data_IF_991960604621
#
_entry.id   IF_991960604621
#
_cell.length_a   1.000
_cell.length_b   1.000
_cell.length_c   1.000
_cell.angle_alpha   90.00
_cell.angle_beta   90.00
_cell.angle_gamma   90.00
#
_symmetry.space_group_name_H-M   'P 1'
#
loop_
_entity.id
_entity.type
_entity.pdbx_description
1 polymer ?
#
# COMPACT_ATOMS: atom_id res chain seq x y z
N UNK A 1 2.81 69.05 58.77
CA UNK A 1 2.53 67.71 58.60
C UNK A 1 1.35 66.94 59.10
N UNK A 2 1.19 67.07 57.47
CA UNK A 2 0.30 65.42 56.77
C UNK A 2 -0.16 65.81 55.53
N UNK A 3 0.80 65.05 55.26
CA UNK A 3 0.64 64.71 53.65
C UNK A 3 -0.63 64.70 52.87
N UNK A 4 -1.07 65.09 51.47
CA UNK A 4 -2.18 64.93 50.62
C UNK A 4 -1.86 63.80 49.36
N UNK A 5 -2.30 62.59 50.30
CA UNK A 5 -2.38 61.18 48.87
C UNK A 5 -3.06 61.61 47.81
N UNK A 6 -2.58 61.63 46.49
CA UNK A 6 -2.68 61.57 45.27
C UNK A 6 -3.35 60.11 44.88
N UNK A 7 -5.23 59.96 44.58
CA UNK A 7 -5.22 59.09 44.54
C UNK A 7 -5.49 58.50 42.91
N UNK A 8 -4.94 57.90 42.50
CA UNK A 8 -4.19 57.34 41.27
C UNK A 8 -5.67 56.24 41.17
N UNK A 9 -6.67 56.80 39.93
CA UNK A 9 -7.56 56.05 39.67
C UNK A 9 -7.05 55.11 38.49
N UNK A 10 -6.91 53.99 39.15
CA UNK A 10 -6.76 52.89 37.76
C UNK A 10 -7.41 52.36 37.19
N UNK A 11 -7.62 52.62 35.93
CA UNK A 11 -9.09 52.80 34.93
C UNK A 11 -8.29 51.21 34.70
N UNK A 12 -8.91 49.62 34.83
CA UNK A 12 -8.76 48.73 34.41
C UNK A 12 -9.51 48.80 32.71
N UNK A 13 -8.67 49.06 32.06
CA UNK A 13 -9.29 47.98 30.09
C UNK A 13 -9.68 46.87 30.37
N UNK A 14 -10.36 46.14 30.32
CA UNK A 14 -10.77 44.81 30.04
C UNK A 14 -9.54 45.02 28.56
N UNK A 15 -8.52 43.93 28.83
CA UNK A 15 -7.65 43.09 27.83
C UNK A 15 -8.72 42.55 26.98
N UNK A 16 -8.85 43.31 25.77
CA UNK A 16 -9.19 42.67 24.41
C UNK A 16 -8.47 41.00 24.53
N UNK A 17 -9.38 40.64 25.22
CA UNK A 17 -8.63 38.71 25.21
C UNK A 17 -9.03 38.32 23.58
N UNK A 18 -8.08 38.62 22.77
CA UNK A 18 -7.85 37.57 21.22
C UNK A 18 -8.41 36.63 21.61
N UNK A 19 -9.47 36.41 20.86
CA UNK A 19 -9.20 34.60 20.88
C UNK A 19 -8.36 33.91 20.21
N UNK A 20 -7.95 32.81 20.91
CA UNK A 20 -6.69 31.92 20.50
C UNK A 20 -7.32 31.30 19.17
N UNK A 21 -6.51 31.97 18.08
CA UNK A 21 -6.84 31.01 16.72
C UNK A 21 -6.59 29.63 17.07
N UNK A 22 -7.85 28.87 16.23
CA UNK A 22 -7.66 27.42 16.64
C UNK A 22 -7.01 26.85 14.80
N UNK A 23 -6.83 27.92 13.86
CA UNK A 23 -6.28 26.85 12.71
C UNK A 23 -4.65 26.17 12.58
N UNK A 24 -5.46 25.03 12.46
CA UNK A 24 -4.40 23.68 12.41
C UNK A 24 -4.13 23.51 13.63
N UNK A 25 -4.91 23.49 14.78
CA UNK A 25 -4.93 22.54 15.67
C UNK A 25 -6.01 21.53 15.98
N UNK A 26 -6.18 20.15 16.29
CA UNK A 26 -6.66 19.11 16.59
C UNK A 26 -7.99 19.65 17.80
N UNK A 27 -9.34 19.54 17.24
CA UNK A 27 -10.19 19.39 17.93
C UNK A 27 -11.15 17.91 18.30
N UNK A 28 -11.54 18.33 19.20
CA UNK A 28 -12.79 16.60 19.66
C UNK A 28 -14.19 17.77 19.91
N UNK A 29 -15.13 16.92 19.72
CA UNK A 29 -16.40 17.46 19.49
C UNK A 29 -17.17 16.83 20.94
N UNK A 30 -17.83 17.96 21.14
CA UNK A 30 -18.04 17.79 23.10
C UNK A 30 -19.17 16.75 22.89
N UNK A 31 -20.07 16.55 21.79
CA UNK A 31 -21.02 15.35 21.93
C UNK A 31 -21.09 15.30 20.37
N UNK A 32 -21.73 14.08 20.05
CA UNK A 32 -22.22 13.53 18.99
C UNK A 32 -23.50 14.36 18.05
N UNK A 33 -23.63 14.08 16.96
CA UNK A 33 -25.28 14.67 16.57
C UNK A 33 -24.64 15.93 15.79
N UNK A 34 -23.40 16.86 15.40
CA UNK A 34 -23.30 18.57 15.53
C UNK A 34 -23.69 18.14 13.89
N UNK A 35 -24.22 19.41 13.59
CA UNK A 35 -24.86 19.78 12.39
C UNK A 35 -23.68 20.51 11.69
N UNK A 36 -23.80 20.51 10.20
CA UNK A 36 -22.84 21.67 9.76
C UNK A 36 -24.04 23.11 9.16
N UNK A 37 -23.29 24.51 9.60
CA UNK A 37 -24.30 25.57 9.44
C UNK A 37 -23.57 26.41 8.37
N UNK A 38 -24.46 27.29 7.35
CA UNK A 38 -24.44 27.89 6.41
C UNK A 38 -23.92 29.13 7.01
N UNK A 39 -23.02 29.73 6.04
CA UNK A 39 -22.24 31.46 6.58
C UNK A 39 -22.93 32.54 6.96
N UNK A 40 -24.45 32.14 6.92
CA UNK A 40 -25.64 32.94 8.65
C UNK A 40 -25.66 32.31 9.69
N UNK A 41 -25.10 31.10 9.63
CA UNK A 41 -25.10 30.00 10.85
C UNK A 41 -26.36 29.48 11.28
N UNK A 42 -26.91 29.40 9.88
CA UNK A 42 -28.32 28.37 10.21
C UNK A 42 -27.84 26.50 10.57
N UNK A 43 -28.21 25.90 10.83
CA UNK A 43 -28.29 24.76 10.53
C UNK A 43 -28.54 23.77 9.71
N UNK A 44 -27.70 22.89 8.91
CA UNK A 44 -28.24 22.13 7.97
C UNK A 44 -28.49 20.72 8.22
N UNK A 45 -29.58 20.23 7.56
CA UNK A 45 -30.16 18.65 7.95
C UNK A 45 -29.15 18.04 7.92
N UNK A 46 -27.80 18.12 7.61
CA UNK A 46 -26.98 17.24 7.44
C UNK A 46 -25.45 17.79 8.34
N UNK A 47 -25.21 16.35 9.55
CA UNK A 47 -24.25 15.70 10.38
C UNK A 47 -23.10 15.81 9.91
N UNK A 48 -22.02 16.10 10.86
CA UNK A 48 -20.83 15.95 10.87
C UNK A 48 -20.56 14.90 11.85
N UNK A 49 -20.00 13.85 10.84
CA UNK A 49 -20.06 12.58 11.09
C UNK A 49 -18.44 12.74 11.96
N UNK A 50 -17.78 13.42 12.31
CA UNK A 50 -16.21 13.37 13.02
C UNK A 50 -16.32 13.69 14.58
N UNK A 51 -15.66 12.67 14.95
CA UNK A 51 -15.31 13.02 16.42
C UNK A 51 -13.92 13.97 16.58
N UNK A 52 -13.13 13.75 16.22
CA UNK A 52 -11.70 14.25 16.07
C UNK A 52 -11.46 14.90 14.62
N UNK A 53 -11.02 16.01 14.42
CA UNK A 53 -10.44 16.87 13.17
C UNK A 53 -9.58 17.98 13.53
N UNK A 54 -8.96 18.57 12.55
CA UNK A 54 -8.11 19.58 12.54
C UNK A 54 -8.80 21.05 11.71
N UNK A 55 -8.51 21.49 12.27
CA UNK A 55 -9.11 22.88 12.16
C UNK A 55 -8.66 23.70 11.15
N UNK A 56 -9.42 24.00 9.72
CA UNK A 56 -8.91 24.34 8.64
C UNK A 56 -9.11 26.15 8.61
N UNK A 57 -10.03 26.18 8.99
CA UNK A 57 -10.00 27.87 9.35
C UNK A 57 -10.79 28.11 10.69
N UNK A 58 -10.20 29.52 11.08
CA UNK A 58 -10.68 29.93 12.66
C UNK A 58 -11.63 30.95 12.21
N UNK A 59 -12.69 31.43 12.44
CA UNK A 59 -13.73 32.74 12.48
C UNK A 59 -14.27 33.60 13.72
N UNK A 60 -13.81 32.68 14.40
CA UNK A 60 -13.90 33.15 15.74
C UNK A 60 -15.07 32.36 16.69
N UNK A 61 -16.25 32.49 15.89
CA UNK A 61 -17.32 31.56 16.37
C UNK A 61 -17.83 30.21 15.85
N UNK A 62 -17.29 29.97 14.68
CA UNK A 62 -17.47 29.12 13.68
C UNK A 62 -16.24 28.85 13.10
N UNK A 63 -15.33 27.50 13.36
CA UNK A 63 -14.44 26.61 12.86
C UNK A 63 -15.12 25.63 11.31
N UNK A 64 -13.62 25.35 10.42
CA UNK A 64 -14.03 24.81 9.12
C UNK A 64 -13.42 23.38 9.88
N UNK A 65 -13.79 22.69 9.62
CA UNK A 65 -13.46 21.14 9.67
C UNK A 65 -14.11 20.58 7.98
N UNK A 66 -12.69 19.26 8.27
CA UNK A 66 -13.30 18.20 7.27
C UNK A 66 -13.87 16.86 8.09
N UNK A 67 -14.80 16.73 7.36
CA UNK A 67 -15.82 15.13 8.18
C UNK A 67 -16.31 14.77 6.88
N UNK A 68 -15.87 13.25 6.71
CA UNK A 68 -15.93 12.60 5.61
C UNK A 68 -15.63 12.75 4.49
N UNK A 69 -15.09 13.45 4.35
CA UNK A 69 -14.88 13.61 2.45
C UNK A 69 -15.53 15.26 2.23
N UNK A 70 -16.25 15.69 3.12
CA UNK A 70 -16.52 17.08 2.75
C UNK A 70 -16.31 17.97 3.81
N UNK A 71 -15.88 19.34 3.83
CA UNK A 71 -15.95 20.36 4.46
C UNK A 71 -17.04 21.38 5.10
N UNK A 72 -17.07 21.42 6.20
CA UNK A 72 -17.92 22.42 6.48
C UNK A 72 -17.69 23.25 7.92
N UNK A 73 -18.48 24.62 7.36
CA UNK A 73 -18.36 25.51 8.88
C UNK A 73 -19.13 24.84 10.36
N UNK A 74 -18.58 24.27 11.39
CA UNK A 74 -19.34 24.47 12.31
C UNK A 74 -19.33 24.99 13.99
N UNK A 75 -20.46 25.18 15.00
CA UNK A 75 -20.16 26.74 15.85
C UNK A 75 -18.82 25.86 16.58
N UNK A 76 -18.11 27.02 16.95
CA UNK A 76 -16.51 26.76 17.65
C UNK A 76 -17.15 26.22 19.18
N UNK A 77 -17.75 26.40 19.32
CA UNK A 77 -18.66 25.78 21.35
C UNK A 77 -18.77 24.98 21.08
N UNK A 78 -19.19 24.00 20.08
CA UNK A 78 -19.35 22.66 20.09
C UNK A 78 -18.11 22.02 20.35
N UNK A 79 -16.70 22.28 20.53
CA UNK A 79 -15.26 21.57 20.27
C UNK A 79 -14.69 22.25 21.64
N UNK A 80 -13.60 21.12 21.82
CA UNK A 80 -12.06 21.39 22.58
C UNK A 80 -11.20 21.51 21.74
N UNK A 81 -10.12 22.05 22.47
CA UNK A 81 -8.88 21.56 21.77
C UNK A 81 -8.46 19.51 22.17
N UNK A 82 -7.89 19.22 21.47
CA UNK A 82 -7.53 17.62 21.19
C UNK A 82 -6.67 17.84 22.75
N UNK A 83 -5.55 18.41 23.18
CA UNK A 83 -4.67 18.64 24.18
C UNK A 83 -5.46 18.84 25.45
N UNK A 84 -6.37 19.67 25.39
CA UNK A 84 -7.38 19.85 26.73
C UNK A 84 -8.89 18.74 26.78
N UNK A 85 -8.63 18.11 25.65
CA UNK A 85 -10.06 17.03 26.20
C UNK A 85 -10.48 16.23 26.76
N UNK A 86 -9.08 15.44 27.42
CA UNK A 86 -9.24 14.57 28.42
C UNK A 86 -9.58 15.52 29.63
N UNK A 87 -9.21 16.41 30.11
CA UNK A 87 -9.25 16.98 31.25
C UNK A 87 -10.40 17.65 31.25
N UNK A 88 -11.31 18.29 29.86
CA UNK A 88 -12.57 18.61 29.59
C UNK A 88 -13.89 17.45 30.26
N UNK A 89 -13.63 16.69 29.14
CA UNK A 89 -14.26 15.13 29.92
C UNK A 89 -14.47 14.89 31.26
N UNK A 90 -13.13 14.69 32.18
CA UNK A 90 -12.91 14.22 33.50
C UNK A 90 -13.80 15.27 34.25
N UNK A 91 -13.63 16.67 33.67
CA UNK A 91 -14.27 17.74 35.04
C UNK A 91 -15.82 17.47 34.66
N UNK A 92 -16.40 17.15 33.46
CA UNK A 92 -17.74 17.04 33.75
C UNK A 92 -18.02 16.17 34.91
N UNK A 93 -19.37 16.60 35.08
CA UNK A 93 -20.29 15.75 36.00
C UNK A 93 -20.34 14.23 35.61
N UNK A 94 -19.68 13.44 36.20
CA UNK A 94 -19.76 11.60 35.96
C UNK A 94 -21.35 11.17 35.72
N UNK A 95 -21.60 10.89 34.36
CA UNK A 95 -23.10 10.49 34.12
C UNK A 95 -23.58 9.31 34.98
N UNK A 96 -24.61 9.60 35.36
CA UNK A 96 -25.05 7.74 35.77
C UNK A 96 -25.61 7.38 34.58
N UNK A 97 -26.24 6.04 34.21
CA UNK A 97 -26.55 5.49 32.59
C UNK A 97 -27.06 6.08 31.89
N UNK A 98 -27.38 7.10 31.76
CA UNK A 98 -27.76 8.01 30.77
C UNK A 98 -26.89 9.01 29.84
N UNK A 99 -25.82 9.31 30.09
CA UNK A 99 -24.58 9.56 29.38
C UNK A 99 -23.24 9.29 29.44
N UNK A 100 -23.80 8.10 28.37
CA UNK A 100 -22.39 7.23 28.49
C UNK A 100 -21.62 7.84 27.14
N UNK A 101 -22.03 8.86 26.58
CA UNK A 101 -21.27 9.76 25.43
C UNK A 101 -19.92 10.25 26.06
N UNK A 102 -19.99 10.75 27.29
CA UNK A 102 -19.16 11.39 27.84
C UNK A 102 -17.66 10.44 27.88
N UNK A 103 -17.75 9.10 28.45
CA UNK A 103 -17.14 7.71 28.48
C UNK A 103 -16.41 8.04 27.53
N UNK A 104 -17.26 7.60 26.14
CA UNK A 104 -17.08 7.17 25.15
C UNK A 104 -16.00 8.29 24.15
N UNK A 105 -16.43 9.69 24.34
CA UNK A 105 -15.49 10.52 23.94
C UNK A 105 -13.97 10.79 24.80
N UNK A 106 -13.88 10.24 25.47
CA UNK A 106 -12.62 11.04 26.68
C UNK A 106 -12.15 8.99 26.38
N UNK A 107 -12.62 8.44 26.20
CA UNK A 107 -12.00 7.23 25.14
C UNK A 107 -11.31 7.36 23.33
N UNK A 108 -12.20 8.27 22.92
CA UNK A 108 -11.70 8.73 22.09
C UNK A 108 -10.33 9.97 22.09
N UNK A 109 -10.49 11.00 23.11
CA UNK A 109 -9.31 11.35 23.07
C UNK A 109 -8.32 10.85 23.62
N UNK A 110 -8.13 9.99 24.41
CA UNK A 110 -7.17 9.44 24.63
C UNK A 110 -6.45 8.30 23.81
N UNK A 111 -7.88 8.03 22.92
CA UNK A 111 -6.88 7.17 21.55
C UNK A 111 -6.21 8.06 20.44
N UNK A 112 -6.53 9.22 20.38
CA UNK A 112 -6.17 10.36 19.91
C UNK A 112 -4.52 10.73 20.26
N UNK A 113 -4.52 10.84 21.17
CA UNK A 113 -3.34 10.76 22.42
C UNK A 113 -2.26 9.59 22.36
N UNK A 114 -2.80 8.33 21.67
CA UNK A 114 -2.18 7.63 21.99
C UNK A 114 -1.85 6.76 23.37
N UNK A 115 -2.91 6.96 24.07
CA UNK A 115 -3.46 6.29 25.18
C UNK A 115 -4.22 5.31 25.65
N UNK A 116 -3.66 3.61 24.95
CA UNK A 116 -4.87 2.93 24.66
C UNK A 116 -5.22 2.51 26.06
N UNK A 117 -4.20 2.04 27.07
CA UNK A 117 -4.94 1.97 27.91
C UNK A 117 -6.07 2.53 28.37
N UNK A 118 -5.76 4.06 28.99
CA UNK A 118 -7.11 4.36 29.44
C UNK A 118 -8.60 4.56 28.87
N UNK A 119 -8.09 4.70 27.41
CA UNK A 119 -8.97 4.45 25.92
C UNK A 119 -9.94 3.27 26.25
N UNK A 120 -9.00 1.85 26.25
CA UNK A 120 -9.99 0.89 26.66
C UNK A 120 -10.83 0.51 27.46
N UNK A 121 -10.36 1.39 29.02
CA UNK A 121 -11.10 1.25 30.04
C UNK A 121 -12.05 2.44 30.64
N UNK A 122 -11.90 3.59 29.03
CA UNK A 122 -13.27 4.12 29.31
C UNK A 122 -14.13 3.64 28.13
N UNK A 123 -13.56 2.98 27.28
CA UNK A 123 -14.91 2.02 26.52
C UNK A 123 -15.33 0.76 27.11
N UNK A 124 -14.86 0.36 27.96
CA UNK A 124 -15.48 -1.04 28.65
C UNK A 124 -16.11 -0.35 29.80
N UNK A 125 -15.76 0.81 30.26
CA UNK A 125 -16.82 1.66 31.30
C UNK A 125 -18.21 1.68 30.69
N UNK A 126 -18.46 2.44 29.25
CA UNK A 126 -19.07 3.25 28.61
C UNK A 126 -20.60 1.79 28.48
N UNK A 127 -19.39 0.60 27.67
CA UNK A 127 -20.25 -0.59 27.52
C UNK A 127 -20.58 -0.95 28.38
N UNK A 128 -20.36 -0.75 29.67
CA UNK A 128 -20.56 -1.43 31.35
C UNK A 128 -22.15 -0.62 31.76
N UNK A 129 -21.87 0.82 31.54
CA UNK A 129 -22.66 1.56 31.87
C UNK A 129 -24.25 1.56 30.88
N UNK A 130 -23.89 1.37 29.56
CA UNK A 130 -24.92 1.34 28.54
C UNK A 130 -24.25 -0.05 27.25
N UNK A 131 -25.04 -1.25 27.66
CA UNK A 131 -24.67 -2.20 26.94
C UNK A 131 -25.52 -2.16 25.71
N UNK A 132 -26.49 -1.60 25.18
CA UNK A 132 -26.45 -0.87 23.63
C UNK A 132 -25.82 0.24 22.83
N UNK A 133 -25.34 0.87 23.79
CA UNK A 133 -24.27 1.92 23.13
C UNK A 133 -23.50 1.19 21.74
N UNK A 134 -24.06 1.55 20.94
CA UNK A 134 -23.33 1.48 19.58
C UNK A 134 -22.41 2.05 19.17
N UNK A 135 -21.85 3.53 19.51
CA UNK A 135 -20.93 4.19 19.39
C UNK A 135 -19.75 3.83 20.15
N UNK A 136 -19.88 3.12 21.22
CA UNK A 136 -19.02 2.66 22.20
C UNK A 136 -18.35 1.44 21.76
N UNK A 137 -19.46 0.43 21.41
CA UNK A 137 -18.37 -1.14 20.77
C UNK A 137 -17.80 -0.20 19.24
N UNK A 138 -18.29 0.43 18.50
CA UNK A 138 -17.61 0.73 17.27
C UNK A 138 -16.44 1.56 17.46
N UNK A 139 -15.99 2.30 18.63
CA UNK A 139 -14.92 3.10 19.02
C UNK A 139 -14.09 2.48 19.79
N UNK A 140 -14.25 1.37 20.20
CA UNK A 140 -13.68 0.25 21.24
C UNK A 140 -13.21 -0.90 20.10
N UNK A 141 -13.75 -1.34 18.87
CA UNK A 141 -13.22 -2.05 18.02
C UNK A 141 -12.24 -0.98 16.81
N UNK A 142 -12.43 0.11 16.71
CA UNK A 142 -11.42 1.04 16.27
C UNK A 142 -10.15 0.80 16.93
N UNK A 143 -9.95 1.29 18.46
CA UNK A 143 -9.20 0.84 19.32
C UNK A 143 -8.47 -0.38 18.89
N UNK A 144 -9.19 -1.65 19.00
CA UNK A 144 -8.16 -2.94 18.51
C UNK A 144 -7.87 -3.16 17.19
N UNK A 145 -8.62 -2.59 16.22
CA UNK A 145 -7.77 -2.76 14.78
C UNK A 145 -6.63 -1.76 14.94
N UNK A 146 -6.15 -0.76 15.67
CA UNK A 146 -5.28 0.43 15.72
C UNK A 146 -4.41 -0.69 16.66
N UNK A 147 -4.52 -1.85 17.64
CA UNK A 147 -3.68 -2.84 17.96
C UNK A 147 -3.80 -3.77 17.25
N UNK A 148 -3.94 -4.21 16.10
CA UNK A 148 -3.79 -5.02 15.05
C UNK A 148 -4.36 -6.43 15.61
N UNK A 149 -5.37 -6.48 17.05
CA UNK A 149 -6.25 -7.35 17.42
C UNK A 149 -7.65 -7.57 16.61
N UNK A 150 -7.48 -7.68 15.51
CA UNK A 150 -8.79 -7.81 14.34
C UNK A 150 -9.35 -8.70 14.70
N UNK A 151 -9.65 -9.67 15.27
CA UNK A 151 -10.84 -11.16 15.73
C UNK A 151 -11.33 -10.21 16.02
N UNK A 152 -10.87 -8.59 17.98
CA UNK A 152 -12.03 -8.77 18.96
C UNK A 152 -12.49 -7.10 18.33
N UNK A 153 -12.07 -6.30 17.04
CA UNK A 153 -12.37 -5.68 16.46
C UNK A 153 -13.71 -5.66 15.51
N UNK A 154 -13.87 -6.92 14.79
CA UNK A 154 -15.00 -7.91 14.22
C UNK A 154 -15.81 -8.31 15.22
N UNK A 155 -15.70 -8.43 16.26
CA UNK A 155 -16.39 -8.54 17.59
C UNK A 155 -17.49 -7.53 17.73
N UNK A 156 -16.73 -6.76 18.33
CA UNK A 156 -17.03 -5.15 18.64
C UNK A 156 -18.20 -4.45 17.59
N UNK A 157 -17.54 -4.48 16.09
CA UNK A 157 -18.37 -3.94 15.44
C UNK A 157 -18.94 -4.69 15.12
N UNK A 158 -19.37 -5.94 14.86
CA UNK A 158 -20.29 -7.02 15.03
C UNK A 158 -21.44 -6.48 16.03
N UNK A 159 -21.10 -6.06 17.35
CA UNK A 159 -22.17 -5.94 18.29
C UNK A 159 -22.86 -3.95 17.78
N UNK A 160 -21.70 -3.28 17.55
CA UNK A 160 -22.32 -2.14 17.02
C UNK A 160 -23.26 -2.00 15.71
N UNK A 161 -22.68 -3.08 14.95
CA UNK A 161 -23.88 -2.85 13.58
C UNK A 161 -25.02 -3.77 13.67
N UNK A 162 -25.55 -5.06 14.77
CA UNK A 162 -26.48 -5.30 16.00
C UNK A 162 -27.07 -4.66 16.34
N UNK A 163 -26.87 -3.26 16.55
CA UNK A 163 -27.50 -2.16 17.65
C UNK A 163 -27.76 -0.81 16.79
N UNK A 164 -27.20 -0.50 15.40
CA UNK A 164 -27.20 0.45 14.39
C UNK A 164 -26.68 -0.20 12.87
N UNK A 165 -27.35 -0.81 12.13
CA UNK A 165 -26.79 -1.62 11.08
C UNK A 165 -26.94 -0.26 10.06
N UNK A 166 -27.40 0.71 10.61
CA UNK A 166 -27.29 2.16 9.07
C UNK A 166 -26.19 3.07 8.82
N UNK A 167 -25.16 2.40 9.37
CA UNK A 167 -23.85 3.14 9.81
C UNK A 167 -22.42 2.45 8.60
N UNK A 168 -22.42 2.83 7.30
CA UNK A 168 -21.93 2.18 6.20
C UNK A 168 -20.09 2.07 6.74
N UNK A 169 -19.72 2.92 7.47
CA UNK A 169 -18.45 2.90 8.21
C UNK A 169 -18.23 2.01 9.21
N UNK A 170 -19.16 1.57 9.73
CA UNK A 170 -18.72 0.15 10.89
C UNK A 170 -19.29 -0.89 9.89
N UNK A 171 -19.43 -1.33 8.76
CA UNK A 171 -19.50 -1.94 7.88
C UNK A 171 -18.18 -2.42 7.41
N UNK A 172 -17.83 -0.79 6.66
CA UNK A 172 -16.48 -1.07 5.92
C UNK A 172 -15.28 -1.24 7.19
N UNK A 173 -15.56 -0.47 8.09
CA UNK A 173 -14.21 -1.03 9.00
C UNK A 173 -14.05 -2.49 9.43
N UNK A 174 -15.65 -3.08 9.70
CA UNK A 174 -15.48 -4.23 9.69
C UNK A 174 -14.95 -5.22 8.44
N UNK A 175 -15.52 -5.06 7.46
CA UNK A 175 -14.34 -5.40 5.99
C UNK A 175 -13.07 -5.42 6.12
N UNK A 176 -12.62 -4.69 6.41
CA UNK A 176 -11.34 -4.23 6.64
C UNK A 176 -10.58 -4.74 7.46
N UNK A 177 -11.10 -5.37 8.67
CA UNK A 177 -10.40 -5.63 9.87
C UNK A 177 -10.99 -7.56 9.01
N UNK A 178 -11.80 -7.71 8.83
CA UNK A 178 -11.94 -9.49 7.91
C UNK A 178 -10.96 -9.19 6.76
N UNK A 179 -10.26 -8.22 6.18
CA UNK A 179 -9.22 -8.58 4.99
C UNK A 179 -8.01 -8.73 5.71
N UNK A 180 -7.74 -7.86 7.04
CA UNK A 180 -6.48 -8.22 7.89
C UNK A 180 -6.24 -10.09 8.09
N UNK A 181 -7.44 -10.36 8.51
CA UNK A 181 -7.77 -11.54 9.02
C UNK A 181 -7.48 -12.89 7.91
N UNK A 182 -7.57 -12.31 6.07
CA UNK A 182 -7.55 -13.15 5.33
C UNK A 182 -9.14 -13.97 4.93
N UNK A 183 -10.22 -13.35 5.52
CA UNK A 183 -11.18 -13.27 4.87
C UNK A 183 -11.94 -12.57 4.22
N UNK A 184 -12.04 -13.27 2.78
CA UNK A 184 -11.86 -11.99 1.66
C UNK A 184 -13.74 -12.21 0.89
N UNK A 185 -14.23 -12.88 1.67
CA UNK A 185 -15.57 -13.50 1.15
C UNK A 185 -16.59 -12.23 2.35
N UNK A 186 -16.26 -12.25 3.79
CA UNK A 186 -16.75 -11.65 4.56
C UNK A 186 -16.26 -10.11 4.60
N UNK A 187 -14.98 -9.55 4.32
CA UNK A 187 -15.24 -8.47 3.68
C UNK A 187 -15.18 -8.19 2.89
N UNK A 188 -15.26 -8.85 1.07
CA UNK A 188 -16.33 -8.30 0.02
C UNK A 188 -17.71 -7.84 0.59
N UNK A 189 -18.63 -8.72 1.39
CA UNK A 189 -19.74 -8.46 1.71
C UNK A 189 -20.12 -7.51 2.35
N UNK A 190 -18.95 -7.01 3.62
CA UNK A 190 -19.27 -5.94 4.61
C UNK A 190 -19.15 -4.52 3.83
N UNK A 191 -18.07 -4.83 2.74
CA UNK A 191 -17.94 -3.44 1.88
C UNK A 191 -18.71 -3.27 1.11
N UNK A 192 -19.96 -4.58 0.25
CA UNK A 192 -20.73 -4.08 -0.43
C UNK A 192 -22.06 -3.36 0.56
N UNK A 193 -21.75 -4.06 1.88
CA UNK A 193 -22.85 -3.67 2.77
C UNK A 193 -23.10 -1.62 2.61
N UNK A 194 -21.27 -1.27 3.33
CA UNK A 194 -21.37 -0.14 3.36
C UNK A 194 -21.45 0.63 1.56
N UNK A 195 -21.54 0.47 0.78
CA UNK A 195 -22.13 0.85 -0.87
C UNK A 195 -23.19 0.89 -0.80
N UNK A 196 -23.75 -0.03 -0.38
CA UNK A 196 -25.41 -0.22 -0.21
C UNK A 196 -25.91 1.18 0.32
N UNK A 197 -25.40 0.89 1.91
CA UNK A 197 -25.91 2.37 2.80
C UNK A 197 -25.32 4.08 2.23
N UNK A 198 -23.92 3.99 1.84
CA UNK A 198 -23.45 4.97 0.62
C UNK A 198 -22.67 4.76 -0.41
N UNK A 199 -23.80 5.01 -1.68
CA UNK A 199 -23.17 5.03 -2.70
C UNK A 199 -21.55 5.44 -3.23
N UNK A 200 -21.82 6.83 -2.47
CA UNK A 200 -20.67 7.23 -2.80
C UNK A 200 -18.94 7.67 -1.69
N UNK A 201 -18.97 5.84 -1.70
CA UNK A 201 -17.91 5.33 -0.15
C UNK A 201 -16.88 5.01 -1.16
N UNK A 202 -16.07 6.12 -1.89
CA UNK A 202 -15.27 5.85 -2.60
C UNK A 202 -13.95 4.44 -2.13
N UNK A 203 -13.72 4.51 -0.76
CA UNK A 203 -13.27 3.86 -0.09
C UNK A 203 -13.57 2.00 -0.12
N UNK A 204 -14.58 2.50 0.04
CA UNK A 204 -15.15 0.92 -0.26
C UNK A 204 -15.19 0.55 -1.61
N UNK A 205 -15.46 0.78 -2.58
CA UNK A 205 -15.46 0.89 -3.34
C UNK A 205 -14.08 0.00 -3.75
N UNK A 206 -12.94 1.01 -3.62
CA UNK A 206 -10.97 0.23 -3.82
C UNK A 206 -10.95 -0.80 -3.05
N UNK A 207 -11.79 -0.73 -1.87
CA UNK A 207 -11.08 -2.04 -0.89
C UNK A 207 -11.60 -3.41 -1.54
N UNK A 208 -12.89 -3.20 -1.97
CA UNK A 208 -13.96 -4.29 -2.29
C UNK A 208 -12.99 -5.00 -3.43
N UNK A 209 -12.29 -3.93 -4.59
CA UNK A 209 -11.79 -4.15 -5.65
C UNK A 209 -10.49 -5.21 -5.26
N UNK A 210 -10.04 -4.32 -4.37
CA UNK A 210 -8.65 -5.50 -3.74
C UNK A 210 -8.96 -6.89 -3.19
N UNK A 211 -9.91 -6.61 -2.44
CA UNK A 211 -10.34 -7.80 -2.20
C UNK A 211 -10.93 -8.94 -3.07
N UNK A 212 -11.43 -8.43 -4.51
CA UNK A 212 -12.00 -9.51 -5.57
C UNK A 212 -10.70 -9.45 -6.41
N UNK A 213 -9.79 -8.64 -5.91
CA UNK A 213 -8.57 -9.03 -7.22
C UNK A 213 -7.59 -10.00 -6.48
N UNK A 214 -7.20 -10.10 -5.05
CA UNK A 214 -7.19 -11.28 -4.03
C UNK A 214 -8.06 -12.67 -4.61
N UNK A 215 -8.46 -12.51 -4.97
CA UNK A 215 -9.73 -13.73 -5.17
C UNK A 215 -9.57 -13.94 -6.59
N UNK A 216 -8.63 -13.32 -7.60
CA UNK A 216 -8.69 -13.46 -9.16
C UNK A 216 -9.81 -12.88 -9.85
N UNK A 217 -10.83 -12.64 -9.38
CA UNK A 217 -12.11 -11.95 -9.96
C UNK A 217 -12.06 -10.60 -10.08
N UNK A 218 -10.85 -10.36 -11.17
CA UNK A 218 -10.39 -9.32 -11.79
C UNK A 218 -11.57 -8.12 -12.66
N UNK A 219 -12.41 -9.35 -13.22
CA UNK A 219 -12.94 -7.86 -14.01
C UNK A 219 -14.48 -7.72 -13.22
N UNK A 220 -14.46 -8.46 -11.66
CA UNK A 220 -15.65 -7.26 -10.88
C UNK A 220 -14.47 -6.55 -9.88
N UNK A 221 -13.20 -6.53 -9.78
CA UNK A 221 -12.33 -5.77 -9.42
C UNK A 221 -12.34 -4.54 -9.65
N UNK A 222 -11.84 -4.34 -11.36
CA UNK A 222 -11.95 -3.35 -12.46
C UNK A 222 -13.30 -2.69 -12.07
N UNK A 223 -14.75 -3.29 -12.36
CA UNK A 223 -16.02 -2.60 -12.05
C UNK A 223 -15.83 -1.39 -10.71
N UNK A 224 -15.11 -2.49 -9.68
CA UNK A 224 -15.14 -1.41 -8.55
C UNK A 224 -14.49 -0.41 -8.30
N UNK A 225 -13.12 -0.48 -9.13
CA UNK A 225 -12.54 0.65 -9.52
C UNK A 225 -12.71 1.76 -10.13
N UNK A 226 -13.34 1.03 -10.98
CA UNK A 226 -14.15 2.38 -12.33
C UNK A 226 -14.81 2.87 -11.93
N UNK A 227 -15.41 2.63 -10.64
CA UNK A 227 -16.65 3.40 -9.92
C UNK A 227 -15.83 4.23 -9.00
N UNK A 228 -14.97 3.50 -8.35
CA UNK A 228 -14.07 4.49 -7.45
C UNK A 228 -13.34 5.70 -8.20
N UNK A 229 -12.89 5.33 -9.47
CA UNK A 229 -12.08 6.32 -10.45
C UNK A 229 -13.37 7.79 -10.35
N UNK A 230 -14.39 6.98 -11.16
CA UNK A 230 -15.59 7.86 -10.92
C UNK A 230 -16.05 9.10 -10.13
N UNK A 231 -15.72 8.27 -8.80
CA UNK A 231 -16.05 9.42 -7.81
C UNK A 231 -15.38 10.21 -7.37
N UNK A 232 -13.91 9.64 -7.53
CA UNK A 232 -12.26 10.23 -7.26
C UNK A 232 -11.24 10.36 -8.07
N UNK A 233 -11.05 10.96 -9.29
CA UNK A 233 -10.38 10.71 -10.42
C UNK A 233 -8.71 11.15 -10.31
N UNK A 234 -8.70 11.52 -9.32
CA UNK A 234 -7.35 12.28 -9.27
C UNK A 234 -6.44 11.52 -8.06
N UNK A 235 -6.96 10.09 -7.69
CA UNK A 235 -6.61 9.56 -6.52
C UNK A 235 -5.40 8.17 -7.47
N UNK A 236 -3.63 8.39 -7.66
CA UNK A 236 -3.24 7.98 -8.32
C UNK A 236 -3.38 6.28 -8.19
N UNK A 237 -3.30 5.56 -6.60
CA UNK A 237 -3.79 4.36 -6.45
C UNK A 237 -4.67 3.79 -6.75
N UNK A 238 -5.78 4.13 -7.14
CA UNK A 238 -7.11 3.59 -8.28
C UNK A 238 -6.09 3.45 -9.18
N UNK A 239 -5.77 4.30 -10.16
CA UNK A 239 -5.58 3.89 -11.63
C UNK A 239 -4.21 2.66 -11.44
N UNK A 240 -3.41 2.64 -10.07
CA UNK A 240 -2.16 1.72 -10.40
C UNK A 240 -3.29 0.02 -9.96
N UNK A 241 -3.91 0.13 -9.14
CA UNK A 241 -4.41 -0.96 -9.01
C UNK A 241 -5.62 -1.73 -9.68
N UNK A 242 -6.12 -0.78 -10.61
CA UNK A 242 -7.17 -1.20 -11.44
C UNK A 242 -6.28 -1.57 -12.80
N UNK A 243 -4.66 -0.95 -13.08
CA UNK A 243 -3.53 -1.20 -14.08
C UNK A 243 -3.50 -2.85 -13.85
N UNK A 244 -3.20 -3.17 -12.50
CA UNK A 244 -2.77 -4.35 -11.63
C UNK A 244 -3.94 -5.57 -12.22
N UNK A 245 -4.90 -4.78 -12.00
CA UNK A 245 -5.87 -6.11 -12.14
C UNK A 245 -6.24 -6.23 -13.71
N UNK A 246 -6.12 -4.96 -14.69
CA UNK A 246 -5.94 -5.66 -16.25
C UNK A 246 -4.94 -6.35 -16.57
N UNK A 247 -3.60 -6.47 -16.29
CA UNK A 247 -2.60 -6.78 -16.08
C UNK A 247 -2.74 -8.39 -16.05
N UNK A 248 -3.13 -8.67 -15.11
CA UNK A 248 -3.62 -9.75 -14.58
C UNK A 248 -4.87 -10.81 -15.95
N UNK A 249 -5.33 -9.81 -15.54
CA UNK A 249 -6.81 -10.63 -17.02
C UNK A 249 -5.97 -10.32 -18.23
N UNK A 250 -4.54 -9.86 -18.60
CA UNK A 250 -3.81 -9.80 -19.46
C UNK A 250 -4.12 -8.96 -20.98
N UNK A 251 -4.95 -7.91 -20.25
CA UNK A 251 -5.16 -6.56 -20.71
C UNK A 251 -4.10 -5.44 -20.81
N UNK A 252 -2.97 -5.46 -21.56
CA UNK A 252 -1.65 -5.22 -21.26
C UNK A 252 -1.98 -3.89 -22.11
N UNK A 253 -3.15 -3.01 -22.83
CA UNK A 253 -2.80 -1.84 -23.17
C UNK A 253 -3.94 -0.87 -21.85
N UNK A 254 -5.01 -1.43 -21.53
CA UNK A 254 -5.33 -0.88 -20.61
C UNK A 254 -4.86 -0.85 -19.08
N UNK A 255 -3.96 -1.32 -18.97
CA UNK A 255 -3.26 -1.45 -17.73
C UNK A 255 -2.13 -0.48 -17.88
N UNK A 256 -1.90 -0.01 -19.08
CA UNK A 256 -0.01 0.71 -19.49
C UNK A 256 -1.10 2.20 -19.39
N UNK A 257 -2.13 2.37 -19.65
CA UNK A 257 -2.70 3.39 -20.10
C UNK A 257 -3.55 4.32 -18.78
N UNK A 258 -3.35 3.17 -17.41
CA UNK A 258 -3.66 3.51 -16.23
C UNK A 258 -2.70 3.61 -15.47
N UNK A 259 -1.07 3.09 -15.61
CA UNK A 259 -0.22 3.00 -15.07
C UNK A 259 0.29 4.56 -15.38
N UNK A 260 0.19 5.06 -17.13
CA UNK A 260 0.68 6.56 -17.25
C UNK A 260 -0.56 7.40 -16.84
N UNK A 261 -1.99 7.21 -15.97
CA UNK A 261 -2.19 8.30 -15.45
C UNK A 261 -1.71 7.89 -14.29
N UNK A 262 -1.50 6.72 -13.40
CA UNK A 262 -1.12 6.98 -11.77
C UNK A 262 -0.09 7.31 -12.13
N UNK A 263 1.18 7.37 -13.01
CA UNK A 263 2.68 7.79 -12.72
C UNK A 263 2.21 9.38 -13.08
N UNK A 264 1.46 10.32 -13.49
CA UNK A 264 1.13 11.58 -14.21
C UNK A 264 0.69 12.13 -12.57
N UNK A 265 -0.30 11.42 -12.36
CA UNK A 265 -1.07 11.87 -10.92
C UNK A 265 -0.06 12.04 -9.70
N UNK A 266 1.36 10.78 -9.66
CA UNK A 266 2.21 10.69 -8.72
C UNK A 266 3.23 10.39 -9.30
N UNK A 267 4.18 11.46 -9.62
CA UNK A 267 5.65 11.38 -10.57
C UNK A 267 6.49 10.77 -9.26
N UNK A 268 6.44 10.50 -8.24
CA UNK A 268 7.32 10.24 -7.42
C UNK A 268 7.07 8.76 -6.85
N UNK A 269 6.21 8.56 -6.98
CA UNK A 269 5.95 6.61 -6.47
C UNK A 269 6.60 6.25 -7.94
N UNK A 270 8.18 5.40 -7.71
CA UNK A 270 8.47 4.86 -8.73
C UNK A 270 8.30 3.21 -8.77
N UNK A 271 7.05 3.14 -7.73
CA UNK A 271 6.55 1.56 -7.70
C UNK A 271 5.82 1.11 -9.49
N UNK A 272 5.39 2.37 -9.76
CA UNK A 272 4.36 2.27 -11.07
C UNK A 272 4.95 2.46 -12.08
N UNK A 273 6.65 2.86 -12.23
CA UNK A 273 7.18 2.60 -13.23
C UNK A 273 7.91 1.20 -13.36
N UNK A 274 8.08 0.95 -12.55
CA UNK A 274 8.13 -0.70 -12.13
C UNK A 274 7.68 -1.62 -12.83
N UNK A 275 6.01 -1.61 -12.12
CA UNK A 275 4.97 -2.36 -13.11
C UNK A 275 4.55 -2.14 -14.25
N UNK A 276 4.93 -0.80 -14.88
CA UNK A 276 4.70 -0.52 -16.50
C UNK A 276 5.90 -1.54 -17.41
N UNK A 277 7.07 -1.08 -16.59
CA UNK A 277 8.34 -1.98 -17.71
C UNK A 277 7.99 -3.20 -17.77
N UNK A 278 7.61 -3.86 -16.19
CA UNK A 278 6.90 -5.31 -16.95
C UNK A 278 5.51 -5.81 -17.67
N UNK A 279 5.02 -4.65 -17.89
CA UNK A 279 4.17 -4.72 -18.86
C UNK A 279 4.53 -4.08 -20.61
N UNK A 280 5.60 -3.22 -20.40
CA UNK A 280 6.30 -3.16 -21.56
C UNK A 280 6.93 -4.52 -22.47
N UNK A 281 8.05 -5.13 -21.43
CA UNK A 281 8.71 -6.37 -21.81
C UNK A 281 7.48 -7.06 -22.15
N UNK A 282 6.34 -7.08 -21.40
CA UNK A 282 5.32 -8.51 -22.01
C UNK A 282 4.53 -8.12 -23.23
N UNK A 283 4.75 -6.84 -23.71
CA UNK A 283 4.44 -6.37 -25.14
C UNK A 283 5.54 -6.11 -26.17
N UNK A 284 7.03 -7.07 -25.76
CA UNK A 284 7.88 -5.86 -26.62
C UNK A 284 8.33 -4.86 -26.90
N UNK A 285 8.16 -3.76 -25.85
CA UNK A 285 8.08 -2.35 -26.15
C UNK A 285 9.38 -2.29 -25.52
N UNK A 286 10.47 -2.88 -25.51
CA UNK A 286 11.71 -2.69 -24.72
C UNK A 286 12.41 -1.60 -24.35
N UNK A 287 12.56 -0.75 -25.17
CA UNK A 287 13.18 0.90 -25.10
C UNK A 287 12.67 1.44 -23.94
N UNK A 288 10.57 1.33 -23.83
CA UNK A 288 9.83 1.67 -22.63
C UNK A 288 10.17 0.81 -21.57
N UNK A 289 10.24 0.13 -21.48
CA UNK A 289 10.61 -0.70 -20.40
C UNK A 289 12.11 -0.35 -19.86
N UNK A 290 12.77 -0.15 -20.76
CA UNK A 290 14.35 0.49 -20.46
C UNK A 290 14.59 1.90 -19.62
N UNK A 291 13.40 2.46 -20.44
CA UNK A 291 13.47 4.59 -19.74
C UNK A 291 12.47 3.99 -18.24
N UNK A 292 12.07 3.35 -17.96
CA UNK A 292 10.65 2.60 -16.93
C UNK A 292 11.86 2.54 -15.63
N UNK A 293 12.64 1.19 -16.34
CA UNK A 293 13.91 0.67 -14.87
C UNK A 293 15.03 1.58 -14.94
N UNK A 294 15.16 3.01 -15.64
CA UNK A 294 16.04 3.72 -15.36
C UNK A 294 15.67 4.31 -14.35
N UNK A 295 14.12 4.90 -14.94
CA UNK A 295 13.39 5.90 -13.99
C UNK A 295 13.54 5.08 -12.57
N UNK A 296 13.52 4.31 -12.05
CA UNK A 296 13.47 3.24 -10.81
C UNK A 296 14.57 3.51 -10.50
N UNK A 297 15.65 3.22 -11.27
CA UNK A 297 17.27 3.19 -10.60
C UNK A 297 17.80 4.67 -10.13
N UNK A 298 17.42 5.15 -10.65
CA UNK A 298 17.84 7.17 -10.62
C UNK A 298 17.18 7.13 -9.23
N UNK A 299 16.33 6.85 -9.08
CA UNK A 299 15.96 6.82 -6.93
C UNK A 299 16.22 5.39 -6.45
N UNK A 300 16.48 4.73 -6.80
CA UNK A 300 16.80 3.49 -5.99
C UNK A 300 18.27 3.17 -6.70
N UNK A 301 19.22 2.87 -6.53
CA UNK A 301 20.46 2.44 -7.55
C UNK A 301 20.73 1.62 -6.96
N UNK A 302 20.74 0.99 -5.61
CA UNK A 302 21.05 -0.30 -4.98
C UNK A 302 19.97 -1.22 -4.86
N UNK A 303 19.03 -1.21 -6.53
CA UNK A 303 18.11 -2.27 -6.44
C UNK A 303 18.43 -3.05 -7.26
N UNK A 304 19.08 -4.38 -6.92
CA UNK A 304 19.77 -5.18 -7.56
C UNK A 304 18.52 -6.04 -8.78
N UNK A 305 17.28 -6.57 -7.96
CA UNK A 305 16.34 -6.70 -9.07
C UNK A 305 16.38 -5.48 -9.97
N UNK A 306 15.93 -4.78 -10.16
CA UNK A 306 15.80 -3.55 -11.19
C UNK A 306 17.20 -3.71 -12.43
N UNK A 307 18.35 -3.61 -11.93
CA UNK A 307 19.37 -3.94 -12.54
C UNK A 307 19.13 -5.62 -13.30
N UNK A 308 18.40 -6.40 -12.52
CA UNK A 308 18.74 -7.89 -13.83
C UNK A 308 17.50 -7.80 -14.43
N UNK A 309 16.16 -7.30 -14.03
CA UNK A 309 15.43 -6.92 -15.30
C UNK A 309 15.45 -6.38 -16.33
N UNK A 310 16.60 -4.74 -16.07
CA UNK A 310 16.79 -3.94 -17.46
C UNK A 310 18.17 -4.66 -18.18
N UNK A 311 18.45 -5.17 -17.49
CA UNK A 311 19.49 -5.84 -18.08
C UNK A 311 18.98 -7.45 -18.94
N UNK A 312 17.85 -7.75 -18.60
CA UNK A 312 16.70 -8.83 -19.40
C UNK A 312 16.43 -8.10 -20.66
N UNK A 313 16.03 -6.66 -20.50
CA UNK A 313 15.04 -5.95 -21.54
C UNK A 313 16.26 -5.59 -22.40
N UNK A 314 17.45 -5.29 -21.80
CA UNK A 314 18.61 -5.26 -23.00
C UNK A 314 18.93 -6.06 -23.83
N UNK A 315 18.90 -7.47 -23.31
CA UNK A 315 19.28 -8.19 -23.65
C UNK A 315 17.96 -8.94 -24.87
N UNK A 316 17.19 -8.50 -24.40
CA UNK A 316 15.63 -9.18 -25.40
C UNK A 316 16.02 -7.98 -26.64
N UNK A 317 16.49 -6.78 -26.40
CA UNK A 317 16.48 -6.15 -27.60
C UNK A 317 17.69 -6.03 -28.34
N UNK A 318 18.23 -7.36 -28.19
CA UNK A 318 20.10 -7.29 -28.86
C UNK A 318 20.84 -6.89 -28.18
N UNK A 319 21.13 -5.53 -27.12
CA UNK A 319 21.87 -4.64 -26.72
C UNK A 319 22.65 -5.33 -25.63
N UNK A 320 23.40 -6.43 -25.62
CA UNK A 320 24.01 -7.47 -25.07
C UNK A 320 25.24 -6.39 -24.12
N UNK A 321 26.09 -5.84 -24.69
CA UNK A 321 26.99 -5.26 -23.74
C UNK A 321 26.32 -4.36 -22.64
N UNK A 322 25.28 -3.94 -23.05
CA UNK A 322 24.61 -3.01 -22.07
C UNK A 322 23.81 -3.66 -20.88
N UNK A 323 22.88 -5.10 -21.34
CA UNK A 323 22.81 -6.22 -20.65
C UNK A 323 23.73 -6.72 -19.52
N UNK A 324 25.20 -7.31 -20.07
CA UNK A 324 26.46 -7.21 -19.39
C UNK A 324 26.70 -6.54 -18.12
N UNK A 325 26.51 -4.82 -18.71
CA UNK A 325 27.01 -4.11 -17.67
C UNK A 325 26.01 -3.77 -16.59
N UNK A 326 24.58 -4.28 -16.78
CA UNK A 326 23.47 -3.95 -15.86
C UNK A 326 23.66 -5.42 -14.82
N UNK A 327 23.91 -6.60 -15.73
CA UNK A 327 23.94 -7.70 -14.79
C UNK A 327 25.42 -7.67 -13.76
N UNK A 328 26.34 -6.73 -14.45
CA UNK A 328 27.56 -6.54 -13.86
C UNK A 328 27.28 -5.32 -12.78
N UNK A 329 26.57 -4.35 -12.81
CA UNK A 329 25.47 -3.44 -11.44
C UNK A 329 24.85 -4.32 -10.37
N UNK A 330 24.71 -5.09 -10.76
CA UNK A 330 23.65 -6.11 -9.69
C UNK A 330 24.37 -7.05 -8.96
N UNK A 331 25.42 -7.75 -9.18
CA UNK A 331 26.57 -8.51 -8.90
C UNK A 331 27.48 -7.68 -7.90
N UNK A 332 27.75 -6.14 -8.73
CA UNK A 332 28.95 -5.04 -7.54
C UNK A 332 27.69 -4.69 -6.69
N UNK A 333 26.46 -4.78 -6.59
CA UNK A 333 25.48 -4.75 -5.11
C UNK A 333 25.54 -5.39 -4.80
N UNK A 334 25.26 -7.08 -4.96
CA UNK A 334 24.93 -7.76 -4.33
C UNK A 334 25.79 -8.97 -5.12
N UNK A 335 26.94 -9.39 -4.67
CA UNK A 335 27.88 -10.22 -4.98
C UNK A 335 27.31 -11.78 -4.97
N UNK A 336 26.06 -12.09 -4.21
CA UNK A 336 25.38 -13.51 -3.86
C UNK A 336 24.20 -13.59 -4.46
N UNK A 337 23.80 -12.65 -5.51
CA UNK A 337 23.09 -12.56 -6.36
C UNK A 337 23.17 -14.04 -7.58
N UNK A 338 22.62 -14.90 -7.29
CA UNK A 338 23.00 -15.87 -8.45
C UNK A 338 22.09 -15.96 -9.78
N UNK A 339 20.78 -14.84 -9.35
CA UNK A 339 20.11 -14.89 -10.58
C UNK A 339 21.05 -13.66 -11.47
N UNK A 340 21.53 -12.52 -11.47
CA UNK A 340 22.47 -12.21 -12.01
C UNK A 340 23.72 -12.49 -12.31
N UNK A 341 24.31 -13.48 -11.84
CA UNK A 341 25.32 -14.17 -12.30
C UNK A 341 25.01 -15.09 -13.52
N UNK A 342 23.84 -15.97 -12.94
CA UNK A 342 23.26 -16.65 -14.36
C UNK A 342 23.20 -16.24 -15.70
N UNK A 343 22.28 -15.15 -15.37
CA UNK A 343 22.06 -14.20 -16.52
C UNK A 343 23.21 -13.62 -17.03
N UNK A 344 24.40 -13.07 -16.53
CA UNK A 344 25.46 -12.69 -16.97
C UNK A 344 26.22 -13.68 -17.60
N UNK A 345 26.54 -15.21 -17.14
CA UNK A 345 27.21 -16.12 -17.35
C UNK A 345 26.33 -16.76 -18.94
N UNK A 346 24.76 -16.74 -18.68
CA UNK A 346 24.35 -17.35 -19.99
C UNK A 346 24.48 -16.11 -21.21
N UNK A 347 24.58 -15.05 -20.74
CA UNK A 347 25.33 -13.62 -22.12
C UNK A 347 26.79 -14.33 -22.58
N UNK A 348 27.40 -14.64 -21.47
CA UNK A 348 28.58 -15.08 -22.00
C UNK A 348 28.96 -16.64 -23.02
N UNK A 349 28.12 -17.28 -22.83
CA UNK A 349 27.86 -18.20 -22.93
C UNK A 349 27.70 -18.88 -24.36
N UNK A 350 26.25 -18.13 -24.64
CA UNK A 350 25.50 -18.55 -25.65
C UNK A 350 24.96 -16.98 -26.59
N UNK A 351 25.79 -15.90 -26.10
CA UNK A 351 25.11 -14.46 -27.01
C UNK A 351 25.23 -14.93 -28.29
N UNK A 352 24.14 -14.15 -29.36
CA UNK A 352 24.32 -14.91 -30.33
C UNK A 352 25.29 -13.76 -31.16
N UNK A 353 25.59 -12.92 -30.64
CA UNK A 353 26.92 -11.99 -30.80
C UNK A 353 28.67 -12.72 -30.45
N UNK A 354 29.26 -13.06 -31.01
CA UNK A 354 30.11 -14.06 -30.83
C UNK A 354 31.23 -13.12 -29.81
N UNK A 355 31.00 -11.92 -30.71
CA UNK A 355 32.47 -10.96 -29.84
C UNK A 355 32.15 -11.16 -28.06
N UNK A 356 30.63 -11.17 -27.87
CA UNK A 356 30.23 -10.81 -26.33
C UNK A 356 30.80 -12.50 -25.42
N UNK A 357 31.17 -13.45 -26.31
CA UNK A 357 30.71 -14.90 -25.76
C UNK A 357 32.46 -14.92 -24.67
N UNK A 358 32.50 -15.46 -24.07
CA UNK A 358 33.81 -15.91 -23.23
C UNK A 358 33.06 -17.17 -21.91
N UNK A 359 33.75 -17.88 -22.53
CA UNK A 359 33.62 -19.39 -21.91
C UNK A 359 34.56 -19.37 -20.34
N UNK A 360 35.43 -18.38 -20.34
CA UNK A 360 36.38 -18.89 -19.08
C UNK A 360 35.21 -17.70 -18.08
N UNK A 361 34.95 -16.76 -18.22
CA UNK A 361 34.07 -16.01 -17.60
C UNK A 361 32.60 -16.57 -17.30
N UNK A 362 32.11 -16.86 -18.35
CA UNK A 362 30.91 -18.10 -18.20
C UNK A 362 31.14 -18.85 -17.29
N UNK A 363 31.82 -19.65 -17.30
CA UNK A 363 31.91 -20.91 -16.11
C UNK A 363 32.27 -20.14 -14.76
N UNK A 364 33.12 -19.33 -14.72
CA UNK A 364 32.92 -18.04 -12.95
C UNK A 364 31.81 -18.28 -12.86
N UNK A 365 31.11 -17.22 -12.92
CA UNK A 365 29.93 -16.75 -12.85
C UNK A 365 28.99 -18.10 -12.63
N UNK A 366 28.62 -19.27 -13.70
CA UNK A 366 27.48 -20.07 -13.82
C UNK A 366 27.83 -20.97 -12.64
N UNK A 367 29.15 -21.42 -12.51
CA UNK A 367 29.60 -22.39 -10.64
C UNK A 367 29.33 -21.90 -10.03
N UNK A 368 29.71 -20.34 -9.38
CA UNK A 368 29.26 -19.78 -8.55
C UNK A 368 27.63 -19.28 -8.45
N UNK A 369 27.00 -19.49 -9.08
CA UNK A 369 25.25 -19.25 -9.21
C UNK A 369 24.83 -20.58 -8.95
N UNK A 370 25.78 -22.10 -9.43
CA UNK A 370 25.14 -23.43 -8.67
C UNK A 370 25.80 -23.17 -7.41
N UNK A 371 27.27 -22.92 -7.17
CA UNK A 371 26.97 -23.00 -5.27
C UNK A 371 26.30 -22.49 -4.79
N UNK A 372 26.10 -21.10 -4.94
CA UNK A 372 24.93 -20.26 -4.12
C UNK A 372 23.28 -21.32 -4.27
N UNK A 373 22.91 -21.95 -5.39
CA UNK A 373 21.70 -22.27 -4.84
C UNK A 373 22.24 -24.06 -4.73
N UNK A 374 22.88 -24.62 -4.11
CA UNK A 374 23.87 -25.71 -3.54
C UNK A 374 23.52 -26.84 -4.88
N UNK A 375 23.32 -26.37 -5.71
CA UNK A 375 23.47 -27.51 -7.34
C UNK A 375 22.36 -27.92 -7.22
N UNK A 376 21.09 -27.21 -7.04
CA UNK A 376 19.76 -27.86 -6.51
C UNK A 376 18.90 -27.31 -8.06
N UNK A 377 19.31 -25.98 -8.72
CA UNK A 377 18.66 -25.06 -9.58
C UNK A 377 18.74 -25.61 -11.20
N UNK A 378 18.12 -26.42 -11.94
CA UNK A 378 18.33 -26.89 -12.80
C UNK A 378 18.39 -25.87 -14.33
N UNK A 379 17.82 -25.02 -13.60
CA UNK A 379 18.15 -24.13 -15.05
C UNK A 379 19.77 -23.29 -15.30
N UNK A 380 20.27 -23.36 -13.79
CA UNK A 380 21.70 -22.48 -13.14
C UNK A 380 22.89 -23.49 -13.59
N UNK A 381 22.17 -25.38 -13.42
CA UNK A 381 23.09 -26.34 -14.20
C UNK A 381 22.89 -26.19 -15.68
N UNK A 382 21.87 -25.92 -16.24
CA UNK A 382 21.93 -25.65 -17.42
C UNK A 382 22.69 -24.98 -18.36
N UNK A 383 22.45 -23.59 -17.46
CA UNK A 383 23.38 -22.36 -17.91
C UNK A 383 25.09 -22.78 -17.72
N UNK A 384 25.22 -23.24 -16.75
CA UNK A 384 26.97 -23.83 -16.28
C UNK A 384 27.44 -25.05 -17.46
N UNK A 385 26.55 -26.57 -18.26
CA UNK A 385 26.72 -26.99 -19.28
C UNK A 385 26.99 -26.01 -20.54
N UNK A 386 26.49 -24.66 -20.64
CA UNK A 386 26.95 -24.16 -21.95
C UNK A 386 27.61 -23.46 -21.62
N UNK A 387 28.09 -23.25 -20.75
CA UNK A 387 29.02 -22.17 -20.39
C UNK A 387 30.45 -23.37 -19.96
N UNK A 388 30.23 -24.43 -19.97
CA UNK A 388 31.12 -25.70 -20.06
C UNK A 388 31.42 -25.75 -21.72
N UNK A 389 31.21 -26.15 -22.05
CA UNK A 389 31.10 -25.95 -23.64
C UNK A 389 31.46 -24.87 -24.43
N UNK A 390 30.96 -23.62 -24.00
CA UNK A 390 31.55 -22.92 -25.12
C UNK A 390 33.12 -22.51 -24.43
N UNK A 391 33.48 -23.25 -23.30
CA UNK A 391 35.04 -23.28 -22.62
C UNK A 391 35.70 -24.48 -23.79
N UNK A 392 35.04 -25.26 -24.11
CA UNK A 392 35.67 -26.21 -24.58
C UNK A 392 35.60 -27.34 -23.46
N UNK A 393 35.22 -27.32 -22.77
CA UNK A 393 35.02 -28.38 -21.66
C UNK A 393 33.79 -29.40 -21.77
N UNK A 394 33.76 -30.51 -22.68
CA UNK A 394 32.65 -31.29 -23.46
C UNK A 394 32.12 -32.06 -22.43
N UNK A 395 32.99 -32.77 -21.68
CA UNK A 395 32.35 -33.71 -21.15
C UNK A 395 31.71 -33.04 -20.15
N UNK A 396 32.16 -32.11 -19.10
CA UNK A 396 31.84 -31.28 -18.25
C UNK A 396 29.85 -30.43 -18.74
N UNK A 397 30.36 -30.03 -20.02
CA UNK A 397 28.58 -29.40 -20.62
C UNK A 397 27.73 -31.24 -20.33
N UNK A 398 28.11 -31.85 -20.86
CA UNK A 398 27.45 -33.27 -21.14
C UNK A 398 26.70 -33.70 -19.76
N UNK A 399 27.62 -33.54 -18.74
CA UNK A 399 27.28 -34.18 -17.26
C UNK A 399 26.43 -33.03 -16.88
N UNK A 400 26.71 -31.73 -16.45
CA UNK A 400 26.13 -30.76 -16.04
C UNK A 400 24.34 -30.63 -16.84
N UNK A 401 24.34 -30.75 -18.15
CA UNK A 401 23.24 -31.14 -19.08
C UNK A 401 22.05 -31.90 -18.68
N UNK A 402 23.02 -33.17 -18.27
CA UNK A 402 22.27 -34.43 -17.76
C UNK A 402 21.78 -34.27 -16.48
N UNK A 403 22.18 -33.96 -15.75
CA UNK A 403 21.90 -33.48 -14.02
C UNK A 403 20.55 -32.64 -14.30
N UNK A 404 20.72 -31.75 -15.19
CA UNK A 404 19.67 -30.84 -15.40
C UNK A 404 18.42 -31.65 -15.58
N UNK A 405 18.70 -32.36 -15.96
CA UNK A 405 17.44 -33.07 -16.92
C UNK A 405 16.79 -34.09 -15.70
N UNK A 406 17.49 -34.22 -14.50
CA UNK A 406 17.10 -35.15 -13.74
C UNK A 406 16.12 -34.47 -12.81
N UNK A 407 15.52 -32.88 -12.80
CA UNK A 407 14.78 -32.35 -12.14
C UNK A 407 13.69 -32.66 -13.18
N UNK A 408 12.58 -33.65 -12.22
CA UNK A 408 11.59 -33.51 -13.31
C UNK A 408 10.72 -32.65 -13.61
N UNK A 409 10.43 -31.37 -13.10
CA UNK A 409 9.76 -30.14 -13.47
C UNK A 409 10.65 -29.25 -14.46
N UNK A 410 11.83 -29.43 -14.61
CA UNK A 410 12.88 -29.11 -15.54
C UNK A 410 12.78 -29.74 -17.05
N UNK A 411 12.83 -31.13 -16.77
CA UNK A 411 12.44 -32.24 -17.70
C UNK A 411 10.72 -31.94 -18.80
N UNK A 412 10.22 -31.77 -17.61
CA UNK A 412 8.52 -31.82 -18.17
C UNK A 412 8.48 -30.88 -19.35
N UNK A 413 9.44 -29.50 -19.05
CA UNK A 413 9.25 -28.25 -19.45
C UNK A 413 10.73 -27.97 -20.96
N UNK A 414 11.72 -28.61 -20.69
CA UNK A 414 12.50 -28.45 -21.64
C UNK A 414 14.07 -29.66 -21.63
N UNK A 415 12.96 -30.66 -21.67
CA UNK A 415 13.52 -32.44 -21.93
C UNK A 415 14.04 -32.27 -23.28
N UNK A 416 12.91 -31.85 -24.09
CA UNK A 416 13.19 -32.13 -25.39
C UNK A 416 14.81 -31.18 -25.75
N UNK A 417 14.97 -30.05 -25.80
CA UNK A 417 15.60 -29.02 -26.03
C UNK A 417 16.97 -29.41 -25.03
N UNK A 418 16.83 -30.06 -23.47
CA UNK A 418 18.16 -30.71 -22.98
C UNK A 418 18.40 -31.86 -23.61
N UNK A 419 17.60 -32.69 -24.18
CA UNK A 419 18.19 -33.88 -25.00
C UNK A 419 19.12 -33.56 -26.25
N UNK A 420 18.20 -32.28 -26.91
CA UNK A 420 19.27 -31.93 -28.53
C UNK A 420 21.02 -31.43 -27.86
N UNK A 421 20.76 -30.54 -27.03
CA UNK A 421 21.77 -30.16 -25.90
C UNK A 421 23.15 -31.04 -26.00
N UNK A 422 22.27 -32.09 -24.96
CA UNK A 422 23.29 -32.91 -24.69
C UNK A 422 24.35 -33.97 -25.99
N UNK A 423 23.35 -34.24 -27.30
CA UNK A 423 23.49 -34.66 -28.48
C UNK A 423 24.71 -33.65 -29.24
N UNK A 424 23.97 -32.24 -28.76
CA UNK A 424 25.43 -31.46 -29.49
C UNK A 424 26.80 -31.02 -28.61
N UNK A 425 26.99 -31.66 -27.63
CA UNK A 425 27.81 -31.18 -27.09
C UNK A 425 28.38 -32.80 -27.36
N UNK A 426 28.24 -33.73 -27.14
CA UNK A 426 28.62 -34.94 -27.31
C UNK A 426 29.23 -35.06 -28.87
N UNK A 427 28.89 -34.48 -29.46
CA UNK A 427 29.35 -34.03 -30.98
C UNK A 427 30.86 -33.03 -31.07
N UNK A 428 31.09 -32.02 -29.64
CA UNK A 428 32.50 -30.96 -29.67
C UNK A 428 31.86 -29.78 -30.42
N UNK A 429 30.15 -29.40 -29.64
CA UNK A 429 29.99 -28.28 -30.31
C UNK A 429 29.57 -27.73 -29.57
N UNK A 430 29.58 -25.80 -29.31
CA UNK A 430 29.11 -25.12 -28.64
C UNK A 430 27.55 -24.98 -28.91
N UNK A 431 26.94 -24.52 -28.13
CA UNK A 431 25.58 -23.89 -28.33
C UNK A 431 25.80 -22.61 -29.04
N UNK A 432 25.22 -22.30 -30.50
CA UNK A 432 25.30 -20.86 -31.31
C UNK A 432 26.22 -21.04 -32.44
N UNK A 433 27.07 -21.84 -32.67
CA UNK A 433 27.46 -22.29 -33.66
C UNK A 433 26.32 -22.58 -34.96
N UNK A 434 26.38 -21.55 -35.92
CA UNK A 434 25.67 -22.11 -36.80
C UNK A 434 26.43 -23.22 -38.12
#
# INVERSE_FOLDING_TARGET
MRSLGAVVFVVLFPAIVTAEDWTGQDVIAKRFGIHFVTPDGTATAEEARCVVATVLADSGGLVRIRSVGKEGWLPKSEFVLLKDAVAYFTLQPQPGPADVSLYVLRGVAHTAQKKYGPALKDFNEAIRLDPTSAPAFFQRGNLWALKKAHELAVEDYTRAIRLDPSRPTVHFNRGAAWAEIGDHDKAIADYTEAIRLSPTYVAAYANRGAERSQKKAFGQAIEDFDEAIRLDPNRADLYESRADAWYYQGEHYQAVEDYNRAARLDPVNVHVYFKRAHVWVRRGEFDRAIDDYTTVLRHSPGSVNVYVYRGIAWSLSGRFEQAVGDFTSAIRVDPNDAVALNNRASLWAICPDEKQRNGVKAVDDARRACELTEWKDAIKLCTLAAACAENGQFDDAVKWQKKALEDPDFFAKFGRDGLDRVRVYEQHKPLGTK
#
